data_IF_029846108372
#
_entry.id   IF_029846108372
#
_cell.length_a   1.000
_cell.length_b   1.000
_cell.length_c   1.000
_cell.angle_alpha   90.00
_cell.angle_beta   90.00
_cell.angle_gamma   90.00
#
_symmetry.space_group_name_H-M   'P 1'
#
loop_
_entity.id
_entity.type
_entity.pdbx_description
1 polymer ?
#
# COMPACT_ATOMS: atom_id res chain seq x y z
N UNK A 1 3.09 -13.74 6.52
CA UNK A 1 1.97 -13.02 5.96
C UNK A 1 0.86 -12.62 7.05
N UNK A 2 0.20 -11.94 7.37
CA UNK A 2 -0.95 -11.75 8.70
C UNK A 2 -1.73 -11.53 7.52
N UNK A 3 -2.96 -12.88 8.29
CA UNK A 3 -4.28 -12.90 7.19
C UNK A 3 -5.04 -11.24 7.82
N UNK A 4 -5.71 -10.85 6.68
CA UNK A 4 -6.67 -9.97 6.87
C UNK A 4 -7.71 -10.07 6.16
N UNK A 5 -8.99 -10.64 6.72
CA UNK A 5 -10.32 -10.24 6.56
C UNK A 5 -10.78 -8.86 5.57
N UNK A 6 -10.72 -8.62 4.21
CA UNK A 6 -11.03 -7.70 3.57
C UNK A 6 -12.68 -7.46 3.27
N UNK A 7 -13.59 -7.67 4.24
CA UNK A 7 -14.72 -7.20 4.23
C UNK A 7 -15.46 -6.07 4.42
N UNK A 8 -14.74 -5.41 5.01
CA UNK A 8 -14.55 -3.64 5.40
C UNK A 8 -15.09 -3.88 7.43
N UNK A 9 -14.86 -2.57 7.74
CA UNK A 9 -15.53 -2.14 9.16
C UNK A 9 -14.62 -2.91 10.02
N UNK A 10 -14.76 -3.01 11.54
CA UNK A 10 -14.27 -3.62 12.40
C UNK A 10 -12.93 -4.43 12.37
N UNK A 11 -12.87 -5.07 10.97
CA UNK A 11 -12.12 -6.29 10.58
C UNK A 11 -11.19 -5.61 10.10
N UNK A 12 -10.76 -4.36 9.33
CA UNK A 12 -9.54 -4.37 8.93
C UNK A 12 -8.73 -3.56 9.89
N UNK A 13 -9.54 -3.52 11.36
CA UNK A 13 -8.63 -2.91 12.25
C UNK A 13 -7.89 -3.94 12.91
N UNK A 14 -8.51 -5.61 12.83
CA UNK A 14 -7.14 -6.35 13.61
C UNK A 14 -6.11 -6.45 12.65
N UNK A 15 -5.95 -6.38 11.40
CA UNK A 15 -4.69 -6.63 10.71
C UNK A 15 -3.76 -5.18 10.77
N UNK A 16 -4.37 -3.79 10.85
CA UNK A 16 -3.76 -2.68 11.71
C UNK A 16 -2.62 -2.99 12.97
N UNK A 17 -4.14 -3.52 13.71
CA UNK A 17 -3.18 -3.88 15.17
C UNK A 17 -2.55 -4.85 15.44
N UNK A 18 -2.06 -5.47 14.27
CA UNK A 18 -1.49 -6.64 13.82
C UNK A 18 0.04 -5.97 13.01
N UNK A 19 -0.06 -5.17 12.58
CA UNK A 19 0.76 -4.45 11.61
C UNK A 19 1.94 -3.45 12.99
N UNK A 20 0.57 -2.52 13.62
CA UNK A 20 1.08 -2.13 14.81
C UNK A 20 1.88 -2.89 15.96
N UNK A 21 1.55 -4.09 16.04
CA UNK A 21 2.71 -4.93 16.94
C UNK A 21 3.72 -5.33 16.49
N UNK A 22 3.71 -5.32 14.82
CA UNK A 22 4.92 -5.51 14.48
C UNK A 22 6.19 -4.57 14.47
N UNK A 23 5.53 -3.30 14.13
CA UNK A 23 6.33 -2.21 13.99
C UNK A 23 6.80 -1.98 15.40
N UNK A 24 5.82 -1.89 16.34
CA UNK A 24 6.32 -1.45 17.82
C UNK A 24 7.64 -2.35 17.89
N UNK A 25 7.91 -3.82 17.76
CA UNK A 25 9.26 -4.55 18.33
C UNK A 25 10.68 -4.20 16.79
N UNK A 26 10.12 -3.02 16.26
CA UNK A 26 11.69 -2.88 15.50
C UNK A 26 11.76 -3.23 14.07
N UNK A 27 10.64 -3.99 13.96
CA UNK A 27 10.59 -4.84 12.21
C UNK A 27 9.80 -4.18 11.30
N UNK A 28 9.65 -4.62 10.28
CA UNK A 28 9.61 -4.04 8.61
C UNK A 28 8.08 -4.61 8.57
N UNK A 29 6.94 -4.16 7.84
CA UNK A 29 5.61 -4.34 7.63
C UNK A 29 5.03 -3.53 6.38
N UNK A 30 4.97 -4.37 5.23
CA UNK A 30 4.79 -4.30 4.22
C UNK A 30 3.65 -4.28 3.70
N UNK A 31 2.72 -3.25 2.84
CA UNK A 31 1.29 -3.01 2.78
C UNK A 31 0.99 -2.43 1.52
N UNK A 32 0.08 -3.30 0.96
CA UNK A 32 -0.70 -3.09 -0.64
C UNK A 32 -1.51 -2.01 -0.26
N UNK A 33 -1.56 -0.58 -0.52
CA UNK A 33 -2.17 0.32 0.01
C UNK A 33 -3.79 0.52 -0.95
N UNK A 34 -3.35 -0.42 -1.75
CA UNK A 34 -4.67 -0.56 -2.81
C UNK A 34 -5.91 -1.84 -2.68
N UNK A 35 -5.18 -2.47 -1.48
CA UNK A 35 -6.15 -3.20 -0.86
C UNK A 35 -6.23 -4.33 -1.64
N UNK A 36 -6.09 -5.12 -3.38
CA UNK A 36 -6.31 -5.67 -4.32
C UNK A 36 -5.39 -5.77 -5.29
N UNK A 37 -4.81 -6.97 -5.77
CA UNK A 37 -3.89 -6.84 -7.03
C UNK A 37 -5.15 -6.31 -7.96
N UNK A 38 -4.34 -4.93 -9.10
CA UNK A 38 -4.85 -4.57 -10.38
C UNK A 38 -4.99 -5.95 -11.16
N UNK A 39 -6.02 -5.38 -11.97
CA UNK A 39 -6.62 -6.39 -12.69
C UNK A 39 -6.15 -6.36 -14.14
N UNK A 40 -5.87 -4.96 -14.66
CA UNK A 40 -5.79 -3.92 -15.62
C UNK A 40 -4.76 -3.42 -15.74
N UNK A 41 -3.84 -3.70 -14.43
CA UNK A 41 -2.69 -3.15 -14.56
C UNK A 41 -2.20 -1.48 -14.17
N UNK A 42 -3.38 -0.69 -14.06
CA UNK A 42 -3.46 0.51 -13.37
C UNK A 42 -3.64 0.92 -12.18
N UNK A 43 -2.59 1.76 -11.60
CA UNK A 43 -2.54 2.14 -9.93
C UNK A 43 -4.00 2.75 -9.57
N UNK A 44 -4.53 2.05 -8.33
CA UNK A 44 -5.82 2.46 -8.20
C UNK A 44 -5.58 3.61 -6.92
N UNK A 45 -6.73 4.06 -6.21
CA UNK A 45 -6.58 5.21 -4.71
C UNK A 45 -6.40 4.07 -3.73
N UNK A 46 -5.34 4.57 -3.08
CA UNK A 46 -5.19 4.01 -1.95
C UNK A 46 -5.55 4.25 -0.77
N UNK A 47 -5.94 3.21 0.18
CA UNK A 47 -6.67 3.73 1.57
C UNK A 47 -5.54 3.81 2.98
N UNK A 48 -6.38 4.69 3.47
CA UNK A 48 -5.60 5.39 4.57
C UNK A 48 -4.91 5.07 5.68
N UNK A 49 -5.15 3.18 5.65
CA UNK A 49 -4.80 2.86 6.96
C UNK A 49 -2.69 3.18 6.73
N UNK A 50 -2.22 2.68 6.11
CA UNK A 50 -0.33 3.14 5.86
C UNK A 50 -0.56 4.01 6.92
N UNK A 51 -1.21 5.49 5.97
CA UNK A 51 -0.84 6.60 6.66
C UNK A 51 -1.77 6.61 8.32
N UNK A 52 -2.35 6.11 8.68
CA UNK A 52 -2.60 6.04 10.05
C UNK A 52 -1.46 5.68 11.37
N UNK A 53 -0.96 4.24 10.48
CA UNK A 53 -0.40 3.77 11.32
C UNK A 53 0.99 4.62 11.03
N UNK A 54 1.68 5.22 10.19
CA UNK A 54 3.00 6.01 10.03
C UNK A 54 2.32 7.00 10.93
N UNK A 55 1.69 7.83 11.51
CA UNK A 55 1.14 9.01 11.97
C UNK A 55 1.03 8.82 13.22
N UNK A 56 0.40 7.22 13.87
CA UNK A 56 0.53 6.80 14.97
C UNK A 56 1.88 6.72 16.07
N UNK A 57 2.66 6.09 15.49
CA UNK A 57 3.90 4.89 15.99
C UNK A 57 4.84 6.34 15.45
N UNK A 58 5.03 7.04 14.53
CA UNK A 58 5.99 8.16 14.08
C UNK A 58 7.08 7.25 13.27
N UNK A 59 6.51 6.34 12.75
CA UNK A 59 7.25 5.83 11.59
C UNK A 59 7.49 6.24 10.35
N UNK A 60 8.26 6.17 9.15
CA UNK A 60 8.23 6.06 8.21
C UNK A 60 7.41 6.00 6.86
N UNK A 61 7.25 6.08 6.14
CA UNK A 61 6.74 5.47 5.05
C UNK A 61 7.64 5.18 3.92
N UNK A 62 7.93 3.69 3.29
CA UNK A 62 8.76 3.44 2.32
C UNK A 62 7.88 3.30 1.04
N UNK A 63 7.73 4.03 -0.18
CA UNK A 63 7.03 4.02 -1.49
C UNK A 63 7.73 2.78 -1.80
N UNK A 64 6.74 1.61 -2.20
CA UNK A 64 7.79 0.32 -3.37
C UNK A 64 6.72 0.63 -4.62
N UNK A 65 7.78 0.40 -5.48
CA UNK A 65 7.47 0.57 -7.04
C UNK A 65 7.50 -1.23 -7.25
N UNK A 66 6.66 -1.87 -7.39
CA UNK A 66 6.73 -3.70 -8.38
C UNK A 66 6.58 -3.69 -9.40
N UNK A 67 7.50 -3.62 -10.78
CA UNK A 67 6.96 -4.18 -12.01
C UNK A 67 6.98 -5.38 -12.47
N UNK A 68 6.54 -6.08 -14.02
CA UNK A 68 7.01 -7.07 -14.20
C UNK A 68 6.62 -8.47 -13.48
N UNK A 69 5.53 -8.44 -12.54
CA UNK A 69 4.84 -9.71 -11.77
C UNK A 69 4.14 -9.87 -12.35
N UNK A 70 3.23 -8.85 -13.07
CA UNK A 70 2.07 -9.30 -13.60
C UNK A 70 1.99 -10.32 -15.28
N UNK A 71 3.27 -9.88 -15.59
CA UNK A 71 3.38 -10.77 -16.75
C UNK A 71 4.44 -12.20 -16.51
N UNK A 72 4.69 -12.42 -15.38
CA UNK A 72 5.00 -13.62 -14.91
C UNK A 72 3.90 -14.16 -14.10
N UNK A 73 3.32 -13.62 -13.54
CA UNK A 73 1.81 -14.43 -13.08
C UNK A 73 0.32 -13.33 -13.21
N UNK A 74 -0.37 -13.18 -14.12
CA UNK A 74 -1.69 -12.41 -14.54
C UNK A 74 -2.27 -12.99 -13.34
N UNK A 75 -3.10 -12.02 -12.85
CA UNK A 75 -4.44 -12.22 -12.03
C UNK A 75 -4.90 -13.78 -12.84
N UNK A 76 -5.35 -14.49 -11.77
CA UNK A 76 -6.07 -16.14 -12.04
C UNK A 76 -5.32 -17.01 -12.69
N UNK A 77 -4.02 -16.74 -13.17
CA UNK A 77 -3.15 -17.66 -13.59
C UNK A 77 -2.71 -18.89 -12.63
N UNK A 78 -2.88 -19.95 -13.05
CA UNK A 78 -2.33 -21.36 -12.11
C UNK A 78 -1.29 -21.47 -11.54
N UNK A 79 -0.58 -20.99 -12.39
CA UNK A 79 1.35 -21.13 -12.27
C UNK A 79 1.92 -19.66 -13.25
N UNK A 80 2.74 -19.52 -12.30
CA UNK A 80 4.02 -18.52 -12.76
C UNK A 80 4.43 -18.86 -14.53
N UNK A 81 4.82 -17.69 -14.99
CA UNK A 81 5.95 -17.71 -16.25
C UNK A 81 7.58 -17.46 -16.10
N UNK A 82 8.12 -18.71 -16.78
CA UNK A 82 9.71 -18.89 -16.15
C UNK A 82 10.27 -17.85 -16.88
N UNK A 83 11.29 -16.89 -16.57
CA UNK A 83 11.96 -16.36 -17.99
C UNK A 83 11.34 -14.78 -17.43
N UNK A 84 10.61 -14.31 -16.64
CA UNK A 84 10.20 -13.18 -16.68
C UNK A 84 11.23 -12.42 -15.51
N UNK A 85 11.34 -10.80 -15.73
CA UNK A 85 12.01 -9.89 -15.47
C UNK A 85 11.27 -9.46 -13.87
N UNK A 86 11.13 -9.13 -12.85
CA UNK A 86 11.01 -8.62 -11.80
C UNK A 86 11.63 -7.14 -11.27
N UNK A 87 11.02 -5.77 -11.59
CA UNK A 87 12.02 -4.59 -10.96
C UNK A 87 10.93 -4.19 -9.84
N UNK A 88 11.71 -3.97 -8.58
CA UNK A 88 11.38 -3.38 -7.47
C UNK A 88 12.25 -1.97 -7.37
N UNK A 89 11.85 -0.93 -7.20
CA UNK A 89 12.58 -0.15 -6.71
C UNK A 89 11.62 0.91 -5.27
N UNK A 90 12.64 1.23 -4.80
CA UNK A 90 12.24 1.75 -2.94
C UNK A 90 12.50 3.14 -2.87
N UNK A 91 11.60 4.10 -2.75
CA UNK A 91 11.32 5.48 -3.09
C UNK A 91 12.25 5.70 -1.70
N UNK A 92 12.34 7.66 -1.72
CA UNK A 92 12.69 7.74 -0.44
C UNK A 92 11.67 7.81 0.63
N UNK A 93 11.77 8.09 1.75
CA UNK A 93 10.82 7.85 2.77
C UNK A 93 10.24 9.18 2.79
N UNK A 94 9.04 8.44 3.43
CA UNK A 94 7.87 10.02 3.74
C UNK A 94 7.65 9.92 5.19
N UNK A 95 7.96 10.79 5.99
CA UNK A 95 8.29 10.87 7.42
C UNK A 95 6.84 11.78 7.40
N UNK A 96 6.19 11.07 8.70
CA UNK A 96 5.36 11.36 9.08
C UNK A 96 4.74 12.34 10.04
N UNK A 97 5.93 12.29 10.54
CA UNK A 97 6.61 13.51 11.72
C UNK A 97 5.88 14.72 10.98
N UNK A 98 6.01 15.09 9.97
CA UNK A 98 6.28 16.13 9.24
C UNK A 98 4.73 16.59 9.09
N UNK A 99 3.14 15.76 9.59
CA UNK A 99 2.07 15.84 9.64
C UNK A 99 1.52 15.55 11.35
N UNK A 100 2.30 14.84 12.17
CA UNK A 100 2.05 14.65 13.67
C UNK A 100 1.35 15.99 14.29
N UNK A 101 1.72 17.05 13.81
CA UNK A 101 1.05 18.23 14.45
C UNK A 101 -0.85 18.38 14.28
N UNK A 102 -1.18 17.98 12.63
CA UNK A 102 -2.68 18.02 12.46
C UNK A 102 -3.15 16.98 13.36
N UNK A 103 -2.58 15.91 14.20
CA UNK A 103 -3.45 15.07 15.06
C UNK A 103 -3.76 13.65 13.86
N UNK A 104 -5.47 13.30 14.16
CA UNK A 104 -5.96 12.40 13.46
C UNK A 104 -6.45 12.78 12.31
N UNK A 105 -6.39 13.78 11.69
CA UNK A 105 -7.22 14.38 10.55
C UNK A 105 -7.76 13.60 9.04
N UNK A 106 -8.84 13.46 8.79
CA UNK A 106 -8.95 12.61 7.78
C UNK A 106 -7.97 13.32 6.74
N UNK A 107 -8.38 14.55 6.18
CA UNK A 107 -7.94 15.24 5.17
C UNK A 107 -5.90 15.21 5.34
N UNK A 108 -5.46 15.50 5.96
CA UNK A 108 -3.93 14.65 6.57
C UNK A 108 -3.30 13.49 5.94
N UNK A 109 -4.87 12.47 6.59
CA UNK A 109 -4.23 11.17 6.25
C UNK A 109 -4.39 10.97 4.85
N UNK A 110 -5.34 11.55 4.20
CA UNK A 110 -5.45 11.38 2.81
C UNK A 110 -4.38 12.26 2.13
N UNK A 111 -4.03 13.55 2.36
CA UNK A 111 -2.72 14.27 1.89
C UNK A 111 -1.07 12.83 2.01
N UNK A 112 -1.32 12.17 3.13
CA UNK A 112 -0.39 11.50 3.04
C UNK A 112 -0.01 10.14 2.11
N UNK A 113 -1.51 9.78 2.10
CA UNK A 113 -1.88 8.54 1.48
C UNK A 113 -1.33 8.84 -0.17
N UNK A 114 -1.88 10.20 -0.55
CA UNK A 114 -2.03 10.58 -2.23
C UNK A 114 -0.77 10.92 -2.65
N UNK A 115 0.52 11.39 -1.62
CA UNK A 115 1.68 11.52 -1.67
C UNK A 115 2.65 10.01 -1.57
N UNK A 116 1.99 9.42 -1.21
CA UNK A 116 2.81 7.88 -1.24
C UNK A 116 2.89 7.38 -2.69
N UNK A 117 0.63 7.45 -2.55
CA UNK A 117 0.53 6.80 -4.14
C UNK A 117 1.30 7.30 -5.16
N UNK A 118 1.56 8.97 -4.96
CA UNK A 118 2.34 9.41 -6.33
C UNK A 118 3.50 9.00 -6.31
N UNK A 119 4.27 8.78 -5.17
CA UNK A 119 5.79 8.19 -5.63
C UNK A 119 5.88 6.63 -5.79
N UNK A 120 4.88 5.61 -5.82
CA UNK A 120 4.59 4.56 -5.97
C UNK A 120 4.74 4.96 -7.53
N UNK A 121 3.52 5.55 -8.55
CA UNK A 121 2.97 5.86 -9.55
C UNK A 121 4.71 6.24 -10.50
N UNK A 122 5.57 7.36 -9.85
CA UNK A 122 6.70 7.47 -10.15
C UNK A 122 7.53 6.48 -10.62
N UNK A 123 7.89 5.46 -9.20
CA UNK A 123 8.69 4.47 -9.62
C UNK A 123 8.09 3.55 -10.42
N UNK A 124 6.67 3.32 -11.10
CA UNK A 124 6.18 1.83 -11.18
C UNK A 124 6.26 2.18 -12.79
N UNK A 125 5.83 3.77 -13.11
CA UNK A 125 5.25 4.28 -14.55
C UNK A 125 3.81 3.81 -14.63
N UNK A 126 3.13 3.51 -13.85
CA UNK A 126 1.78 3.00 -13.88
C UNK A 126 0.69 4.11 -13.72
N UNK A 127 -0.41 3.82 -14.92
CA UNK A 127 -1.27 5.14 -14.78
C UNK A 127 -2.26 5.35 -13.55
N UNK A 128 -2.65 6.02 -13.05
CA UNK A 128 -3.07 6.71 -12.05
C UNK A 128 -4.73 6.69 -11.88
N UNK A 129 -5.54 5.55 -11.30
CA UNK A 129 -7.29 5.95 -11.27
C UNK A 129 -7.23 6.39 -9.59
N UNK A 130 -8.25 7.50 -10.10
CA UNK A 130 -8.99 8.13 -8.82
C UNK A 130 -9.84 7.82 -8.27
N UNK A 131 -9.98 6.20 -8.09
CA UNK A 131 -11.08 5.38 -7.48
C UNK A 131 -10.16 4.02 -7.20
N UNK A 132 -11.48 3.57 -5.80
CA UNK A 132 -11.02 2.40 -5.09
C UNK A 132 -11.04 1.00 -6.13
N UNK A 133 -9.91 0.31 -6.10
CA UNK A 133 -10.05 -1.01 -6.90
C UNK A 133 -11.43 -1.63 -6.05
N UNK A 134 -12.61 -2.07 -6.86
CA UNK A 134 -13.45 -3.25 -6.71
C UNK A 134 -12.74 -4.27 -6.90
N UNK A 135 -13.00 -5.44 -6.27
CA UNK A 135 -13.19 -6.42 -6.82
C UNK A 135 -14.57 -6.69 -7.40
N UNK A 136 -14.39 -7.07 -9.23
CA UNK A 136 -15.17 -7.45 -9.75
C UNK A 136 -16.09 -8.94 -9.11
N UNK A 137 -16.71 -8.93 -8.94
CA UNK A 137 -17.83 -10.43 -8.59
C UNK A 137 -17.41 -11.54 -9.39
#
# INVERSE_FOLDING_TARGET
MIPVDRSGGEKSHAALDAAERVLQRGELFGIFPEGTRSRDGMLYKGHTGAARLAVKLGCPLFPVGIVGTRDIQPPDAPLPRLGGTVRISVGRPIEAARYAARGNDPMMLREITDELMFEIRELTGQEYRNTYATKKR
#
